data_IF_418944200576
#
_entry.id   IF_418944200576
#
_cell.length_a   1.000
_cell.length_b   1.000
_cell.length_c   1.000
_cell.angle_alpha   90.00
_cell.angle_beta   90.00
_cell.angle_gamma   90.00
#
_symmetry.space_group_name_H-M   'P 1'
#
loop_
_entity.id
_entity.type
_entity.pdbx_description
1 polymer ?
#
# COMPACT_ATOMS: atom_id res chain seq x y z
N UNK A 1 -3.45 -5.17 16.26
CA UNK A 1 -2.18 -4.70 15.59
C UNK A 1 -1.00 -6.20 15.12
N UNK A 2 -0.59 -5.68 14.45
CA UNK A 2 0.63 -6.28 13.84
C UNK A 2 1.92 -6.54 14.84
N UNK A 3 2.86 -7.43 14.80
CA UNK A 3 3.66 -7.96 15.66
C UNK A 3 5.07 -6.98 15.52
N UNK A 4 5.43 -6.39 14.21
CA UNK A 4 6.03 -4.87 14.09
C UNK A 4 5.88 -3.81 14.70
N UNK A 5 4.53 -3.42 14.86
CA UNK A 5 3.58 -2.29 15.31
C UNK A 5 3.91 -2.18 16.93
N UNK A 6 3.56 -3.65 17.29
CA UNK A 6 3.92 -3.77 18.75
C UNK A 6 5.13 -3.57 19.30
N UNK A 7 5.99 -4.21 19.27
CA UNK A 7 7.72 -4.44 19.24
C UNK A 7 7.91 -3.03 18.99
N UNK A 8 7.66 -1.94 18.20
CA UNK A 8 7.98 -0.96 18.27
C UNK A 8 7.59 0.50 19.39
N UNK A 9 5.76 0.18 19.61
CA UNK A 9 5.18 0.72 20.58
C UNK A 9 5.57 0.52 21.80
N UNK A 10 6.11 -1.40 22.15
CA UNK A 10 7.09 -1.29 23.42
C UNK A 10 7.92 -0.79 23.55
N UNK A 11 9.04 -0.25 22.60
CA UNK A 11 10.25 0.02 22.89
C UNK A 11 10.09 1.52 22.77
N UNK A 12 9.49 2.31 22.39
CA UNK A 12 8.81 3.68 22.62
C UNK A 12 7.95 3.64 24.17
N UNK A 13 7.65 2.71 24.61
CA UNK A 13 7.14 2.89 26.09
C UNK A 13 8.60 2.38 26.91
N UNK A 14 8.84 1.55 26.61
CA UNK A 14 10.52 1.15 27.44
C UNK A 14 11.48 2.66 27.80
N UNK A 15 11.52 3.53 26.69
CA UNK A 15 12.07 4.52 26.59
C UNK A 15 11.50 5.74 27.55
N UNK A 16 10.45 5.75 27.57
CA UNK A 16 9.10 6.19 28.10
C UNK A 16 9.83 6.25 29.56
N UNK A 17 9.15 4.68 30.44
CA UNK A 17 9.44 4.60 31.53
C UNK A 17 10.99 4.65 31.91
N UNK A 18 12.26 4.89 31.42
CA UNK A 18 13.01 4.50 31.51
C UNK A 18 13.37 6.51 31.97
N UNK A 19 12.79 7.26 30.96
CA UNK A 19 12.75 8.73 31.33
C UNK A 19 12.01 9.23 32.45
N UNK A 20 11.02 8.76 32.49
CA UNK A 20 9.99 8.55 33.94
C UNK A 20 10.97 8.90 34.87
N UNK A 21 11.64 7.55 35.17
CA UNK A 21 11.91 7.19 36.63
C UNK A 21 13.59 7.81 36.91
N UNK A 22 14.11 8.39 35.81
CA UNK A 22 15.19 9.48 36.11
C UNK A 22 14.30 10.40 36.06
N UNK A 23 13.19 10.99 35.76
CA UNK A 23 12.85 12.66 36.28
C UNK A 23 12.06 12.29 37.64
N UNK A 24 11.67 11.51 38.50
CA UNK A 24 11.33 11.17 39.30
C UNK A 24 12.06 10.78 40.73
N UNK A 25 13.63 10.82 40.04
CA UNK A 25 14.75 10.11 40.92
C UNK A 25 14.82 8.79 41.47
N UNK A 26 14.06 7.99 40.85
CA UNK A 26 14.29 6.73 41.55
C UNK A 26 12.62 6.73 42.35
N UNK A 27 12.16 7.01 42.56
CA UNK A 27 10.88 7.36 43.52
C UNK A 27 9.48 6.58 42.70
N UNK A 28 9.66 6.44 41.30
CA UNK A 28 8.76 5.49 40.62
C UNK A 28 9.14 3.95 40.79
N UNK A 29 8.58 2.69 40.68
CA UNK A 29 8.64 1.48 40.30
C UNK A 29 8.74 1.51 39.15
N UNK A 30 9.82 1.38 38.33
CA UNK A 30 9.42 0.75 36.56
C UNK A 30 8.91 -0.22 36.47
N UNK A 31 8.97 -1.54 37.33
CA UNK A 31 8.04 -2.31 36.51
C UNK A 31 6.99 -2.21 36.83
N UNK A 32 6.09 -1.62 37.67
CA UNK A 32 4.66 -1.37 38.31
C UNK A 32 4.60 -0.46 37.00
N UNK A 33 5.63 0.52 36.84
CA UNK A 33 4.94 1.41 35.93
C UNK A 33 4.88 0.65 34.07
N UNK A 34 5.70 0.12 33.90
CA UNK A 34 6.02 -0.73 32.42
C UNK A 34 5.02 -1.44 32.26
N UNK A 35 4.53 -2.34 33.85
CA UNK A 35 2.91 -3.70 33.88
C UNK A 35 1.76 -2.58 33.32
N UNK A 36 1.60 -1.61 33.87
CA UNK A 36 0.52 -0.22 33.65
C UNK A 36 0.46 0.26 32.41
N UNK A 37 1.58 0.19 31.70
CA UNK A 37 1.88 1.23 30.45
C UNK A 37 1.35 -0.10 29.19
N UNK A 38 1.92 -1.16 29.54
CA UNK A 38 1.50 -2.58 28.43
C UNK A 38 -0.06 -2.59 28.62
N UNK A 39 -1.01 -2.90 29.47
CA UNK A 39 -2.48 -2.95 29.70
C UNK A 39 -2.85 -1.95 29.26
N UNK A 40 -2.09 -0.42 29.56
CA UNK A 40 -2.99 0.76 28.70
C UNK A 40 -2.37 0.74 27.18
N UNK A 41 -1.74 0.27 26.51
CA UNK A 41 -1.26 -0.18 25.32
C UNK A 41 -2.18 -1.47 24.91
N UNK A 42 -2.49 -2.55 25.60
CA UNK A 42 -3.07 -3.57 25.26
C UNK A 42 -4.66 -3.15 24.81
N UNK A 43 -5.39 -2.36 26.01
CA UNK A 43 -6.64 -1.41 25.95
C UNK A 43 -6.77 -0.60 24.52
N UNK A 44 -6.29 0.28 24.48
CA UNK A 44 -5.58 0.78 23.04
C UNK A 44 -5.59 0.07 21.71
N UNK A 45 -5.32 -0.90 21.85
CA UNK A 45 -4.72 -1.92 20.27
C UNK A 45 -6.01 -2.49 20.41
N UNK A 46 -6.70 -2.96 21.36
CA UNK A 46 -8.55 -3.77 21.25
C UNK A 46 -9.35 -2.73 20.88
N UNK A 47 -9.42 -1.06 21.40
CA UNK A 47 -10.18 -0.27 21.09
C UNK A 47 -9.99 -0.20 19.59
N UNK A 48 -8.53 -0.23 18.80
CA UNK A 48 -8.74 0.72 17.91
C UNK A 48 -8.89 -0.58 16.72
N UNK A 49 -8.95 -1.68 17.26
CA UNK A 49 -8.54 -3.15 16.57
C UNK A 49 -9.52 -2.54 14.91
N UNK A 50 -10.30 -2.50 14.98
CA UNK A 50 -11.77 -2.46 13.71
C UNK A 50 -10.64 -1.79 12.75
N UNK A 51 -10.45 -0.13 13.15
CA UNK A 51 -9.81 0.85 12.39
C UNK A 51 -8.31 0.43 12.09
N UNK A 52 -7.87 -0.20 13.01
CA UNK A 52 -5.85 -0.52 12.14
C UNK A 52 -6.34 -1.72 11.21
N UNK A 53 -7.38 -2.74 11.49
CA UNK A 53 -7.40 -3.47 10.49
C UNK A 53 -7.63 -2.83 8.97
N UNK A 54 -8.98 -2.12 9.15
CA UNK A 54 -8.59 -0.70 7.66
C UNK A 54 -7.99 -0.16 7.12
N UNK A 55 -7.10 -0.03 7.93
CA UNK A 55 -5.77 1.25 7.73
C UNK A 55 -4.95 0.01 6.89
N UNK A 56 -4.52 -1.37 7.72
CA UNK A 56 -3.58 -2.07 7.06
C UNK A 56 -4.24 -2.94 6.07
N UNK A 57 -4.88 -3.03 5.63
CA UNK A 57 -5.50 -3.55 4.57
C UNK A 57 -6.06 -2.40 3.33
N UNK A 58 -5.79 -1.25 3.90
CA UNK A 58 -5.55 -0.07 2.50
C UNK A 58 -4.18 -0.21 2.43
N UNK A 59 -2.98 -0.42 3.33
CA UNK A 59 -1.90 0.07 2.66
C UNK A 59 -1.40 -1.63 2.25
N UNK A 60 -1.78 -2.76 2.60
CA UNK A 60 -1.82 -4.43 1.55
C UNK A 60 -2.27 -3.94 0.20
N UNK A 61 -3.49 -3.79 -0.03
CA UNK A 61 -3.90 -3.52 -1.28
C UNK A 61 -3.26 -1.80 -2.08
N UNK A 62 -2.27 -1.51 -1.33
CA UNK A 62 -1.63 -0.57 -2.50
C UNK A 62 -0.26 -1.24 -2.18
N UNK A 63 0.53 -1.89 -1.63
CA UNK A 63 1.60 -2.35 -1.99
C UNK A 63 1.05 -3.69 -3.16
N UNK A 64 0.58 -4.27 -2.80
CA UNK A 64 -0.08 -5.27 -4.06
C UNK A 64 -0.42 -4.62 -5.60
N UNK A 65 -1.05 -3.26 -5.62
CA UNK A 65 -1.65 -2.61 -6.42
C UNK A 65 -0.27 -2.14 -7.33
N UNK A 66 1.17 -2.32 -6.51
CA UNK A 66 2.61 -1.66 -7.16
C UNK A 66 3.23 -2.97 -7.66
N UNK A 67 2.37 -3.91 -8.11
CA UNK A 67 3.32 -5.10 -9.12
C UNK A 67 3.66 -4.40 -10.36
N UNK A 68 5.05 -4.77 -10.81
CA UNK A 68 5.90 -4.09 -11.81
C UNK A 68 5.29 -4.33 -12.83
N UNK A 69 5.27 -3.22 -13.52
CA UNK A 69 4.93 -3.09 -15.03
C UNK A 69 5.00 -4.60 -15.64
N UNK A 70 6.11 -5.19 -15.86
CA UNK A 70 6.74 -6.39 -16.33
C UNK A 70 5.27 -7.61 -15.98
N UNK A 71 5.15 -7.41 -14.49
CA UNK A 71 4.13 -8.70 -14.50
C UNK A 71 2.70 -8.35 -15.08
N UNK A 72 2.64 -6.61 -15.19
CA UNK A 72 1.23 -6.56 -15.35
C UNK A 72 0.77 -6.77 -17.36
N UNK A 73 2.29 -6.70 -17.93
CA UNK A 73 2.52 -6.89 -18.99
C UNK A 73 3.03 -7.80 -19.45
N UNK A 74 2.48 -8.91 -19.03
CA UNK A 74 3.11 -10.20 -19.25
C UNK A 74 2.80 -10.86 -21.02
N UNK A 75 3.76 -11.65 -21.03
CA UNK A 75 3.08 -12.17 -23.01
C UNK A 75 2.12 -13.18 -23.00
N UNK A 76 1.58 -13.34 -21.82
CA UNK A 76 0.51 -14.19 -20.94
C UNK A 76 -1.08 -13.46 -20.53
N UNK A 77 -0.83 -11.93 -20.92
CA UNK A 77 -1.89 -10.79 -20.67
C UNK A 77 -1.88 -10.19 -21.97
N UNK A 78 -0.91 -10.01 -22.39
CA UNK A 78 -0.76 -9.00 -23.82
C UNK A 78 -1.00 -9.45 -25.05
N UNK A 79 -1.26 -11.03 -24.97
CA UNK A 79 -1.63 -11.96 -26.20
C UNK A 79 -2.22 -11.44 -27.19
N UNK A 80 -3.84 -11.24 -26.58
CA UNK A 80 -4.96 -10.96 -27.21
C UNK A 80 -5.69 -9.80 -28.09
N UNK A 81 -5.00 -8.29 -26.82
CA UNK A 81 -4.58 -6.83 -26.77
C UNK A 81 -3.70 -6.57 -28.06
N UNK A 82 -2.66 -7.07 -28.20
CA UNK A 82 -1.74 -7.08 -29.41
C UNK A 82 -1.93 -7.30 -30.44
N UNK A 83 -2.17 -8.70 -30.65
CA UNK A 83 -2.98 -9.19 -31.69
C UNK A 83 -4.27 -8.20 -32.76
N UNK A 84 -5.01 -8.11 -31.50
CA UNK A 84 -6.50 -6.91 -32.08
C UNK A 84 -6.03 -5.63 -32.81
N UNK A 85 -4.46 -5.11 -31.91
CA UNK A 85 -3.88 -3.74 -31.99
C UNK A 85 -3.83 -4.06 -33.59
N UNK A 86 -3.07 -5.34 -33.55
CA UNK A 86 -2.25 -5.35 -35.18
C UNK A 86 -3.11 -5.73 -36.73
N UNK A 87 -4.30 -6.26 -36.10
CA UNK A 87 -5.40 -6.57 -37.24
C UNK A 87 -5.44 -5.27 -37.85
N UNK A 88 -6.22 -4.23 -36.71
CA UNK A 88 -6.98 -3.30 -36.44
C UNK A 88 -5.98 -2.37 -36.84
N UNK A 89 -4.45 -1.67 -36.69
CA UNK A 89 -3.73 -1.20 -37.66
C UNK A 89 -3.45 -2.03 -39.16
N UNK A 90 -3.42 -3.21 -39.11
CA UNK A 90 -3.50 -3.46 -40.88
C UNK A 90 -4.57 -3.06 -41.60
N UNK A 91 -5.66 -3.44 -41.09
CA UNK A 91 -7.02 -2.92 -41.43
C UNK A 91 -7.34 -1.30 -41.94
N UNK A 92 -6.67 -0.39 -40.85
CA UNK A 92 -6.52 1.11 -40.94
C UNK A 92 -5.66 1.35 -42.30
N UNK A 93 -4.23 0.59 -42.24
CA UNK A 93 -3.07 1.21 -43.07
C UNK A 93 -4.18 0.61 -44.72
N UNK A 94 -4.75 -0.76 -44.86
CA UNK A 94 -5.15 -1.21 -46.15
C UNK A 94 -6.30 -0.32 -46.56
N UNK A 95 -7.44 0.03 -45.76
CA UNK A 95 -8.15 1.55 -45.98
C UNK A 95 -7.47 2.53 -46.04
N UNK A 96 -6.64 2.99 -45.68
CA UNK A 96 -5.29 4.58 -46.23
C UNK A 96 -5.48 3.88 -47.47
N UNK A 97 -5.07 3.04 -48.21
CA UNK A 97 -4.05 2.57 -49.23
C UNK A 97 -5.13 2.37 -50.32
N UNK A 98 -6.27 1.69 -50.19
CA UNK A 98 -7.68 1.03 -51.02
C UNK A 98 -8.17 2.47 -51.15
N UNK A 99 -8.45 3.18 -50.42
CA UNK A 99 -9.38 4.51 -49.99
C UNK A 99 -8.78 5.76 -50.51
N UNK A 100 -7.86 5.84 -50.72
CA UNK A 100 -7.01 6.93 -50.26
C UNK A 100 -7.13 7.88 -49.40
N UNK A 101 -5.65 8.08 -48.77
CA UNK A 101 -5.80 9.24 -46.95
C UNK A 101 -7.27 10.23 -47.48
N UNK A 102 -8.11 9.94 -46.91
CA UNK A 102 -9.00 11.28 -46.74
C UNK A 102 -8.33 12.36 -45.71
N UNK A 103 -8.27 13.44 -46.17
CA UNK A 103 -7.64 14.40 -45.05
C UNK A 103 -8.77 14.68 -44.85
N UNK A 104 -9.77 14.50 -44.72
CA UNK A 104 -10.79 14.80 -43.20
C UNK A 104 -10.78 14.32 -42.42
N UNK A 105 -9.87 13.28 -42.10
CA UNK A 105 -9.73 12.57 -40.46
C UNK A 105 -9.27 13.26 -39.31
N UNK A 106 -8.27 14.56 -39.74
CA UNK A 106 -7.49 15.37 -39.42
C UNK A 106 -8.28 16.19 -38.25
N UNK A 107 -9.66 16.44 -38.31
CA UNK A 107 -10.11 17.52 -37.14
C UNK A 107 -11.41 16.57 -36.43
N UNK A 108 -10.92 15.78 -35.62
CA UNK A 108 -11.79 15.57 -34.85
C UNK A 108 -11.21 15.50 -33.14
N UNK A 109 -11.96 16.83 -32.68
CA UNK A 109 -11.54 17.16 -31.20
C UNK A 109 -13.11 16.89 -30.58
#
# INVERSE_FOLDING_TARGET
MRDSHRAEAERLLARAVEEETRRTGGRTDAGALMSRARAALDTMAASAGEEYAAYTQALDSVAAGERPLSERFSRATLGTPLLVTGVAAAAAFGADLALGANTGLALGA
#
